data_IF_409404695864
#
_entry.id   IF_409404695864
#
_cell.length_a   1.000
_cell.length_b   1.000
_cell.length_c   1.000
_cell.angle_alpha   90.00
_cell.angle_beta   90.00
_cell.angle_gamma   90.00
#
_symmetry.space_group_name_H-M   'P 1'
#
loop_
_entity.id
_entity.type
_entity.pdbx_description
1 polymer ?
#
# COMPACT_ATOMS: atom_id res chain seq x y z
N UNK A 1 -8.46 -22.31 1.79
CA UNK A 1 -7.33 -21.52 2.39
C UNK A 1 -8.18 -21.58 3.87
N UNK A 2 -7.10 -21.74 4.97
CA UNK A 2 -7.50 -21.61 6.04
C UNK A 2 -8.37 -20.74 6.94
N UNK A 3 -9.23 -20.62 7.74
CA UNK A 3 -9.52 -19.48 8.63
C UNK A 3 -8.82 -18.72 9.16
N UNK A 4 -7.63 -19.12 9.57
CA UNK A 4 -6.79 -18.42 10.27
C UNK A 4 -6.05 -17.26 9.14
N UNK A 5 -5.67 -18.11 8.41
CA UNK A 5 -4.81 -17.14 6.92
C UNK A 5 -5.63 -16.17 6.48
N UNK A 6 -6.64 -16.27 5.94
CA UNK A 6 -7.39 -15.69 6.02
C UNK A 6 -7.91 -14.42 6.99
N UNK A 7 -8.21 -14.38 7.85
CA UNK A 7 -8.10 -13.51 9.60
C UNK A 7 -6.43 -12.77 9.47
N UNK A 8 -5.39 -13.70 9.45
CA UNK A 8 -3.98 -12.87 9.37
C UNK A 8 -3.90 -11.93 8.05
N UNK A 9 -4.38 -12.29 6.75
CA UNK A 9 -4.39 -10.94 5.89
C UNK A 9 -5.61 -10.05 5.59
N UNK A 10 -6.54 -10.49 6.84
CA UNK A 10 -7.94 -8.97 6.90
C UNK A 10 -7.32 -7.94 7.47
N UNK A 11 -6.10 -8.69 9.05
CA UNK A 11 -5.36 -8.07 9.85
C UNK A 11 -4.43 -7.23 9.39
N UNK A 12 -3.58 -8.03 8.31
CA UNK A 12 -2.56 -7.22 7.80
C UNK A 12 -3.18 -5.79 7.11
N UNK A 13 -4.43 -6.17 5.99
CA UNK A 13 -4.52 -4.90 5.69
C UNK A 13 -5.51 -3.68 6.47
N UNK A 14 -5.90 -4.35 7.37
CA UNK A 14 -6.91 -3.28 8.64
C UNK A 14 -5.78 -2.33 8.94
N UNK A 15 -4.58 -3.04 9.47
CA UNK A 15 -3.48 -2.00 10.40
C UNK A 15 -2.57 -1.59 8.62
N UNK A 16 -2.52 -1.97 7.70
CA UNK A 16 -2.21 -1.08 5.86
C UNK A 16 -2.79 0.19 6.39
N UNK A 17 -4.44 -0.43 6.27
CA UNK A 17 -5.15 1.02 5.84
C UNK A 17 -5.14 2.01 7.10
N UNK A 18 -5.17 1.82 8.42
CA UNK A 18 -5.06 2.74 9.36
C UNK A 18 -3.80 2.82 9.62
N UNK A 19 -2.33 2.76 9.54
CA UNK A 19 -1.21 3.38 9.21
C UNK A 19 -1.44 4.94 8.32
N UNK A 20 -1.95 4.35 7.11
CA UNK A 20 -2.15 5.28 5.70
C UNK A 20 -3.14 6.62 6.04
N UNK A 21 -4.67 5.83 7.27
CA UNK A 21 -5.25 6.83 7.46
C UNK A 21 -4.78 7.69 8.77
N UNK A 22 -3.83 7.62 9.51
CA UNK A 22 -2.86 7.80 10.63
C UNK A 22 -1.57 8.87 9.84
N UNK A 23 -1.46 8.41 8.64
CA UNK A 23 -0.18 9.15 7.75
C UNK A 23 0.85 9.09 8.45
N UNK A 24 0.78 7.82 8.99
CA UNK A 24 2.20 7.02 10.25
C UNK A 24 2.91 5.88 8.86
N UNK A 25 3.69 6.49 8.20
CA UNK A 25 4.34 5.71 7.19
C UNK A 25 5.26 4.36 7.59
N UNK A 26 5.71 4.52 9.61
CA UNK A 26 6.72 3.52 9.79
C UNK A 26 5.33 2.33 10.60
N UNK A 27 4.42 2.63 10.97
CA UNK A 27 3.20 1.57 10.29
C UNK A 27 3.32 1.18 9.60
N UNK A 28 2.90 1.53 8.44
CA UNK A 28 2.46 1.93 6.99
C UNK A 28 3.97 0.66 6.70
N UNK A 29 4.85 0.65 6.96
CA UNK A 29 6.68 0.25 6.45
C UNK A 29 6.20 -1.60 6.91
N UNK A 30 5.96 -1.36 8.38
CA UNK A 30 5.83 -2.98 8.88
C UNK A 30 4.74 -3.81 8.79
N UNK A 31 4.18 -3.31 7.53
CA UNK A 31 3.05 -3.83 7.12
C UNK A 31 3.88 -4.83 5.89
N UNK A 32 4.80 -4.41 5.49
CA UNK A 32 5.86 -5.15 4.52
C UNK A 32 6.86 -6.07 4.83
N UNK A 33 7.04 -7.47 4.23
CA UNK A 33 8.05 -8.07 4.31
C UNK A 33 9.63 -7.57 4.37
N UNK A 34 10.49 -8.29 5.20
CA UNK A 34 11.53 -7.64 5.69
C UNK A 34 12.37 -8.29 4.37
N UNK A 35 12.22 -9.10 3.65
CA UNK A 35 13.16 -9.78 2.38
C UNK A 35 13.26 -8.64 1.21
N UNK A 36 14.33 -8.96 1.34
CA UNK A 36 15.15 -7.64 0.28
C UNK A 36 14.13 -7.30 -1.07
N UNK A 37 13.81 -8.62 -1.55
CA UNK A 37 12.78 -8.97 -2.86
C UNK A 37 11.31 -8.31 -2.32
N UNK A 38 11.20 -7.93 -1.31
CA UNK A 38 10.21 -7.07 -0.92
C UNK A 38 9.94 -6.05 -1.83
N UNK A 39 8.32 -5.88 -3.13
CA UNK A 39 8.03 -5.04 -3.75
C UNK A 39 7.09 -4.27 -3.75
N UNK A 40 6.82 -3.13 -3.89
CA UNK A 40 5.64 -1.79 -3.83
C UNK A 40 5.46 -1.38 -5.05
N UNK A 41 4.69 -1.51 -5.73
CA UNK A 41 4.59 -1.17 -7.70
C UNK A 41 2.99 -0.29 -7.91
N UNK A 42 2.89 0.97 -8.45
CA UNK A 42 2.02 1.00 -8.85
C UNK A 42 2.09 1.91 -10.01
N UNK A 43 1.92 1.11 -10.91
CA UNK A 43 1.52 1.25 -12.67
C UNK A 43 -0.01 1.80 -12.74
N UNK A 44 -0.19 2.67 -13.88
CA UNK A 44 -1.41 3.42 -14.53
C UNK A 44 -1.97 2.28 -15.25
N UNK A 45 -3.48 2.01 -15.03
CA UNK A 45 -3.92 1.05 -15.82
C UNK A 45 -3.80 1.27 -17.39
N UNK A 46 -3.14 2.68 -18.13
CA UNK A 46 -3.32 3.07 -19.57
C UNK A 46 -1.87 2.40 -20.06
N UNK A 47 -1.02 2.73 -19.00
CA UNK A 47 0.51 2.09 -19.15
C UNK A 47 0.31 0.71 -19.18
N UNK A 48 -0.07 -0.19 -18.14
CA UNK A 48 -0.18 -1.70 -17.83
C UNK A 48 -0.92 -2.03 -19.56
N UNK A 49 -2.16 -1.93 -20.12
CA UNK A 49 -2.43 -1.97 -20.95
C UNK A 49 -1.80 -1.69 -22.22
N UNK A 50 -0.82 -0.71 -22.78
CA UNK A 50 -0.02 -0.41 -23.59
C UNK A 50 1.66 -1.30 -23.47
N UNK A 51 1.65 -2.21 -22.15
CA UNK A 51 2.62 -2.69 -22.06
C UNK A 51 4.24 -1.81 -22.02
N UNK A 52 3.83 -0.58 -21.20
CA UNK A 52 5.02 0.46 -21.14
C UNK A 52 4.80 0.31 -19.55
N UNK A 53 6.04 0.11 -19.17
CA UNK A 53 6.63 -0.81 -17.56
C UNK A 53 6.81 1.02 -16.66
N UNK A 54 5.92 2.30 -17.15
CA UNK A 54 6.18 3.62 -16.65
C UNK A 54 5.25 3.48 -15.34
N UNK A 55 5.85 3.32 -14.41
CA UNK A 55 5.57 3.30 -13.11
C UNK A 55 5.21 4.48 -12.20
N UNK A 56 4.13 5.20 -11.58
CA UNK A 56 3.63 6.01 -10.55
C UNK A 56 4.47 5.61 -9.70
N UNK A 57 4.78 4.66 -8.86
CA UNK A 57 5.54 3.97 -7.86
C UNK A 57 6.20 2.90 -7.95
N UNK A 58 7.61 2.79 -8.08
CA UNK A 58 8.56 1.92 -8.25
C UNK A 58 9.46 1.24 -7.25
N UNK A 59 9.15 0.74 -6.23
CA UNK A 59 9.71 0.54 -5.42
C UNK A 59 9.87 -0.75 -5.71
N UNK A 60 11.08 -1.60 -6.37
CA UNK A 60 11.36 -3.18 -6.76
C UNK A 60 11.80 -3.89 -5.34
N UNK A 61 12.59 -3.31 -4.53
CA UNK A 61 13.43 -3.76 -3.35
C UNK A 61 13.00 -3.11 -2.03
N UNK A 62 13.13 -3.57 -0.85
CA UNK A 62 13.03 -3.48 0.45
C UNK A 62 13.62 -2.12 0.99
N UNK A 63 14.63 -1.96 0.16
CA UNK A 63 15.44 -0.71 0.62
C UNK A 63 14.99 0.98 -0.15
N UNK A 64 14.11 0.43 -1.26
CA UNK A 64 13.52 1.62 -1.81
C UNK A 64 11.97 1.65 -1.16
N UNK A 65 11.43 0.96 -0.64
CA UNK A 65 10.18 0.61 0.56
C UNK A 65 11.01 1.23 1.74
N UNK A 66 11.79 1.54 2.40
CA UNK A 66 12.24 1.97 3.05
C UNK A 66 12.54 4.01 2.52
N UNK A 67 13.13 4.03 1.81
CA UNK A 67 13.53 5.53 1.55
C UNK A 67 12.68 6.16 0.68
N UNK A 68 11.23 5.33 0.48
CA UNK A 68 9.50 6.18 0.31
C UNK A 68 9.16 6.53 1.79
N UNK A 69 9.90 5.99 2.86
CA UNK A 69 9.11 6.25 4.21
C UNK A 69 9.69 7.97 4.52
N UNK A 70 11.42 7.45 4.39
CA UNK A 70 12.17 8.73 4.40
C UNK A 70 11.46 9.68 3.40
N UNK A 71 11.34 9.80 2.42
CA UNK A 71 11.01 10.89 1.24
C UNK A 71 9.89 11.33 1.74
N UNK A 72 8.86 10.70 2.16
CA UNK A 72 7.17 11.33 2.60
C UNK A 72 7.57 11.86 3.82
N UNK A 73 8.00 11.47 4.61
CA UNK A 73 8.22 11.67 6.09
C UNK A 73 9.23 13.35 6.44
N UNK A 74 10.63 13.65 5.61
CA UNK A 74 11.19 14.37 5.99
C UNK A 74 12.01 14.77 4.42
N UNK A 75 11.51 14.84 3.31
CA UNK A 75 11.59 15.59 2.05
C UNK A 75 10.12 16.66 1.70
N UNK A 76 8.96 15.83 1.47
CA UNK A 76 7.79 15.88 1.15
C UNK A 76 7.24 16.92 2.58
N UNK A 77 7.28 16.57 3.66
CA UNK A 77 7.09 17.76 4.88
C UNK A 77 6.88 19.16 4.56
N UNK A 78 5.84 19.83 4.28
CA UNK A 78 5.12 20.78 3.68
C UNK A 78 5.22 21.06 2.35
N UNK A 79 5.58 20.38 1.18
CA UNK A 79 5.49 20.34 -0.32
C UNK A 79 4.58 20.07 -0.75
N UNK A 80 3.53 19.31 -0.14
CA UNK A 80 1.91 19.05 -0.50
C UNK A 80 1.00 19.41 0.29
N UNK A 81 -0.33 19.65 -0.08
CA UNK A 81 -1.39 19.95 0.94
C UNK A 81 -2.37 19.15 1.43
N UNK A 82 -2.08 18.97 3.09
CA UNK A 82 -2.79 18.40 3.43
C UNK A 82 -4.03 17.90 3.43
N UNK A 83 -4.38 16.45 3.52
CA UNK A 83 -5.43 16.18 2.91
C UNK A 83 -5.67 15.04 4.33
N UNK A 84 -6.87 15.04 4.89
CA UNK A 84 -7.15 13.71 5.21
C UNK A 84 -7.82 13.33 4.34
N UNK A 85 -7.29 11.54 4.52
CA UNK A 85 -7.35 10.60 3.73
C UNK A 85 -8.38 9.57 4.28
N UNK A 86 -9.31 8.59 3.76
CA UNK A 86 -10.23 7.61 4.20
C UNK A 86 -10.44 6.92 3.02
N UNK A 87 -9.64 5.43 3.32
CA UNK A 87 -9.51 4.75 3.19
C UNK A 87 -10.23 3.02 3.25
N UNK A 88 -11.07 2.48 2.05
CA UNK A 88 -12.09 1.47 2.21
C UNK A 88 -10.99 0.70 1.50
N UNK A 89 -11.50 -0.74 1.74
CA UNK A 89 -10.81 -2.25 0.83
C UNK A 89 -11.57 -2.74 1.19
N UNK A 90 -11.47 -3.29 -0.32
CA UNK A 90 -12.19 -4.86 0.11
C UNK A 90 -11.67 -5.79 -0.77
N UNK A 91 -12.00 -6.78 0.00
CA UNK A 91 -10.71 -7.82 -0.67
C UNK A 91 -12.24 -8.63 -1.72
N UNK A 92 -11.27 -8.43 -2.84
CA UNK A 92 -12.83 -9.80 -3.64
C UNK A 92 -12.20 -11.19 -4.34
N UNK A 93 -10.65 -11.50 -4.34
CA UNK A 93 -10.43 -12.90 -4.20
C UNK A 93 -9.26 -13.00 -3.70
N UNK A 94 -9.14 -13.99 -3.47
CA UNK A 94 -8.12 -14.91 -1.98
C UNK A 94 -7.83 -16.26 -2.56
N UNK A 95 -6.26 -16.09 -3.42
CA UNK A 95 -5.81 -17.81 -3.28
C UNK A 95 -4.95 -17.79 -2.68
N UNK A 96 -4.53 -19.78 -2.42
CA UNK A 96 -3.10 -19.87 -1.73
C UNK A 96 -2.60 -20.15 -3.16
N UNK A 97 -1.12 -19.95 -2.84
CA UNK A 97 -0.02 -19.98 -4.26
C UNK A 97 0.98 -20.69 -3.45
N UNK A 98 1.81 -20.36 -4.19
CA UNK A 98 3.01 -21.90 -4.52
C UNK A 98 3.68 -21.13 -2.57
N UNK A 99 4.34 -22.25 -1.92
CA UNK A 99 5.18 -21.99 -0.92
C UNK A 99 4.73 -21.19 0.40
N UNK A 100 3.36 -21.46 0.24
CA UNK A 100 2.73 -20.91 1.21
C UNK A 100 2.23 -19.73 1.01
N UNK A 101 2.51 -18.92 0.17
CA UNK A 101 1.98 -17.64 -0.58
C UNK A 101 0.41 -17.66 -0.58
N UNK A 102 0.25 -16.31 -0.33
CA UNK A 102 -1.06 -15.81 -0.08
C UNK A 102 -1.51 -14.74 -1.35
N UNK A 103 -2.04 -15.19 -2.51
CA UNK A 103 -2.22 -14.03 -3.68
C UNK A 103 -3.90 -13.26 -2.90
N UNK A 104 -3.65 -12.18 -2.83
CA UNK A 104 -5.42 -11.33 -2.86
C UNK A 104 -5.27 -10.49 -3.90
N UNK A 105 -6.62 -10.18 -4.15
CA UNK A 105 -6.49 -9.07 -4.94
C UNK A 105 -8.07 -8.36 -4.16
N UNK A 106 -7.97 -7.07 -4.51
CA UNK A 106 -8.69 -6.36 -3.44
C UNK A 106 -9.37 -4.47 -3.87
N UNK A 107 -10.15 -4.41 -4.22
CA UNK A 107 -10.87 -3.45 -4.62
C UNK A 107 -10.56 -2.27 -3.46
N UNK A 108 -10.27 -0.95 -3.86
CA UNK A 108 -10.55 0.34 -2.85
C UNK A 108 -10.79 1.74 -3.45
N UNK A 109 -11.01 2.06 -2.14
CA UNK A 109 -12.02 3.64 -2.51
C UNK A 109 -10.88 4.59 -1.63
N UNK A 110 -10.54 5.34 -2.14
CA UNK A 110 -9.75 7.02 -1.67
C UNK A 110 -10.57 8.40 -1.52
N UNK A 111 -11.27 8.52 0.17
CA UNK A 111 -11.93 9.83 -0.14
C UNK A 111 -11.02 10.53 0.28
N UNK A 112 -10.91 12.03 0.18
CA UNK A 112 -9.78 12.75 0.24
C UNK A 112 -10.59 14.52 0.53
N UNK A 113 -10.56 14.86 1.89
CA UNK A 113 -11.01 16.17 2.27
C UNK A 113 -9.88 17.17 2.64
N UNK A 114 -9.87 18.21 1.95
CA UNK A 114 -8.61 19.17 2.44
C UNK A 114 -9.01 19.28 3.80
N UNK A 115 -7.73 19.83 4.89
CA UNK A 115 -7.89 19.74 5.96
C UNK A 115 -8.43 20.90 6.60
N UNK A 116 -9.10 21.65 5.94
CA UNK A 116 -9.99 22.54 6.20
C UNK A 116 -11.28 23.11 5.93
N UNK A 117 -11.84 21.30 5.55
CA UNK A 117 -13.15 21.60 5.73
C UNK A 117 -13.99 22.26 5.10
N UNK A 118 -13.82 22.84 4.42
CA UNK A 118 -14.45 23.90 3.13
C UNK A 118 -14.85 23.12 1.98
#
# INVERSE_FOLDING_TARGET
>A
MDATTVAMLDELQARYVAALGAQDMQAWLACFSSDAEASYICISAENDKRGLGIALMYDDCRARIEDRVSIVTRVWTGTYQAYRTRHFVQRVACRLADRGRVESTSNFLIAMTPEGGV
#
